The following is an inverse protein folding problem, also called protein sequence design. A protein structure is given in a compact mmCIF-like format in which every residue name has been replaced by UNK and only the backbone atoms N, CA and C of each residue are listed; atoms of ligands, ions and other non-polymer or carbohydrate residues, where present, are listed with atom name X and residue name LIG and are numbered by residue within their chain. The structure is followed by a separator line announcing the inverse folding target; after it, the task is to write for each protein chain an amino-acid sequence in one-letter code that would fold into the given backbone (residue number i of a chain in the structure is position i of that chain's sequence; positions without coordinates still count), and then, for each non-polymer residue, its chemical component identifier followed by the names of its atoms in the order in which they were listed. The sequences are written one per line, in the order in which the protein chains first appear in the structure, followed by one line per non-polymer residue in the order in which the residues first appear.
data_IF_482344152229
#
_entry.id   IF_482344152229
#
_cell.length_a   1.000
_cell.length_b   1.000
_cell.length_c   1.000
_cell.angle_alpha   90.00
_cell.angle_beta   90.00
_cell.angle_gamma   90.00
#
_symmetry.space_group_name_H-M   'P 1'
#
loop_
_entity.id
_entity.type
_entity.pdbx_description
1 polymer ?
#
# COMPACT_ATOMS: atom_id res chain seq x y z
N UNK A 1 14.17 -15.39 10.14
CA UNK A 1 13.39 -15.31 9.41
C UNK A 1 13.39 -16.53 8.51
N UNK A 2 12.46 -17.28 8.26
CA UNK A 2 12.20 -18.13 7.17
C UNK A 2 12.08 -17.77 5.83
N UNK A 3 11.11 -16.98 5.64
CA UNK A 3 10.57 -16.55 4.16
C UNK A 3 10.68 -15.03 4.60
N UNK A 4 10.73 -14.44 3.34
CA UNK A 4 9.64 -12.76 3.56
C UNK A 4 9.09 -12.67 2.46
N UNK A 5 7.77 -12.38 2.17
CA UNK A 5 6.88 -12.27 1.29
C UNK A 5 6.75 -10.41 1.36
N UNK A 6 6.83 -9.95 -0.08
CA UNK A 6 6.76 -8.48 -0.08
C UNK A 6 5.61 -8.12 -1.49
N UNK A 7 4.07 -7.77 -0.82
CA UNK A 7 2.93 -7.55 -1.70
C UNK A 7 2.82 -5.64 -1.90
N UNK A 8 3.26 -5.83 -3.40
CA UNK A 8 2.96 -4.09 -3.61
C UNK A 8 1.94 -3.74 -3.56
N UNK A 9 1.21 -2.68 -2.65
CA UNK A 9 0.01 -2.35 -2.29
C UNK A 9 0.36 -1.02 -3.62
N UNK A 10 0.93 -0.34 -3.79
CA UNK A 10 1.29 1.15 -4.58
C UNK A 10 2.47 1.16 -5.02
N UNK A 11 2.89 1.72 -6.56
CA UNK A 11 3.59 1.67 -6.41
C UNK A 11 3.48 2.88 -8.36
N UNK A 12 4.59 3.60 -8.92
CA UNK A 12 4.60 4.50 -9.65
C UNK A 12 3.86 3.49 -10.76
N UNK A 13 3.99 2.84 -10.83
CA UNK A 13 3.78 1.38 -12.59
C UNK A 13 2.76 0.43 -12.28
N UNK A 14 1.89 0.10 -12.83
CA UNK A 14 1.02 -0.78 -12.94
C UNK A 14 1.25 -1.65 -14.12
N UNK A 15 2.15 -2.75 -14.64
CA UNK A 15 1.81 -3.90 -15.49
C UNK A 15 1.52 -5.02 -15.19
N UNK A 16 0.22 -5.42 -15.48
CA UNK A 16 -1.07 -6.54 -15.20
C UNK A 16 -0.69 -7.59 -16.15
N UNK A 17 0.17 -7.03 -17.42
CA UNK A 17 -0.31 -8.29 -18.70
C UNK A 17 1.32 -8.42 -19.17
N UNK A 18 2.19 -8.36 -18.53
CA UNK A 18 3.70 -8.33 -18.90
C UNK A 18 4.05 -9.91 -18.06
N UNK A 19 4.94 -10.94 -18.50
CA UNK A 19 5.45 -12.41 -18.43
C UNK A 19 6.04 -11.72 -16.97
N UNK A 20 6.16 -12.81 -15.84
CA UNK A 20 7.62 -12.16 -14.50
C UNK A 20 7.99 -13.41 -14.55
N UNK A 21 9.30 -12.91 -13.40
CA UNK A 21 9.90 -13.80 -13.36
C UNK A 21 9.72 -15.13 -12.39
N UNK A 22 10.61 -15.91 -11.78
CA UNK A 22 10.43 -16.79 -11.19
C UNK A 22 10.24 -16.16 -9.64
N UNK A 23 9.30 -16.33 -9.27
CA UNK A 23 9.22 -15.77 -7.90
C UNK A 23 8.59 -14.56 -7.19
N UNK A 24 7.80 -13.71 -9.26
CA UNK A 24 6.94 -13.02 -8.82
C UNK A 24 5.93 -13.33 -9.17
N UNK A 25 5.42 -13.19 -8.21
CA UNK A 25 3.54 -13.28 -8.79
C UNK A 25 2.67 -11.82 -8.79
N UNK A 26 2.02 -11.89 -10.02
CA UNK A 26 0.89 -10.76 -10.60
C UNK A 26 -0.37 -11.28 -9.40
N UNK A 27 -0.57 -10.82 -8.22
CA UNK A 27 -1.10 -10.85 -6.21
C UNK A 27 -3.09 -10.48 -7.70
N UNK A 28 -2.85 -9.66 -8.24
CA UNK A 28 -4.07 -8.71 -8.70
C UNK A 28 -4.71 -9.65 -9.71
N UNK A 29 -4.46 -10.28 -10.93
CA UNK A 29 -5.00 -11.75 -11.44
C UNK A 29 -5.08 -12.63 -10.52
N UNK A 30 -4.43 -13.03 -9.59
CA UNK A 30 -4.94 -14.30 -8.77
C UNK A 30 -6.23 -13.68 -8.28
N UNK A 31 -6.05 -12.34 -7.64
CA UNK A 31 -7.47 -12.16 -7.04
C UNK A 31 -8.97 -11.90 -8.01
N UNK A 32 -8.16 -11.41 -9.21
CA UNK A 32 -9.56 -11.16 -10.62
C UNK A 32 -9.95 -12.47 -11.08
N UNK A 33 -9.23 -13.51 -11.20
CA UNK A 33 -9.45 -14.94 -11.66
C UNK A 33 -10.47 -15.36 -10.75
N UNK A 34 -9.97 -15.27 -9.15
CA UNK A 34 -11.15 -16.32 -8.44
C UNK A 34 -12.39 -15.42 -7.99
N UNK A 35 -12.37 -13.93 -8.69
CA UNK A 35 -13.70 -13.58 -8.22
C UNK A 35 -14.69 -13.20 -9.30
N UNK A 36 -13.87 -13.24 -10.72
CA UNK A 36 -14.29 -12.32 -11.58
C UNK A 36 -14.34 -13.65 -13.22
N UNK A 37 -15.58 -14.22 -14.29
CA UNK A 37 -15.59 -14.82 -15.08
C UNK A 37 -14.30 -14.49 -15.95
N UNK A 38 -13.34 -15.52 -16.82
CA UNK A 38 -12.63 -15.33 -17.63
C UNK A 38 -12.45 -15.06 -19.11
N UNK A 39 -13.81 -14.27 -18.72
CA UNK A 39 -14.07 -13.37 -19.77
C UNK A 39 -14.18 -12.04 -20.15
N UNK A 40 -13.04 -11.17 -19.37
CA UNK A 40 -12.62 -9.72 -19.42
C UNK A 40 -12.32 -9.68 -18.27
N UNK A 41 -11.00 -8.54 -18.28
CA UNK A 41 -10.86 -8.21 -17.05
C UNK A 41 -11.11 -6.61 -17.17
N UNK A 42 -11.82 -6.00 -15.97
CA UNK A 42 -12.13 -5.10 -15.69
C UNK A 42 -11.36 -4.37 -14.95
N UNK A 43 -11.01 -3.59 -15.95
CA UNK A 43 -9.69 -2.45 -15.37
C UNK A 43 -9.82 -1.39 -13.95
N UNK A 44 -11.14 -1.23 -13.40
CA UNK A 44 -11.67 -0.94 -12.77
C UNK A 44 -11.39 -1.39 -11.17
N UNK A 45 -11.16 -3.21 -11.38
CA UNK A 45 -11.21 -3.62 -9.85
C UNK A 45 -9.57 -4.18 -9.88
N UNK A 46 -8.67 -3.80 -10.52
CA UNK A 46 -7.42 -4.03 -10.69
C UNK A 46 -6.92 -2.73 -9.21
N UNK A 47 -6.10 -3.15 -9.27
CA UNK A 47 -5.19 -2.22 -8.52
C UNK A 47 -4.63 -0.90 -8.83
N UNK A 48 -4.18 -0.02 -8.88
CA UNK A 48 -3.93 1.55 -9.30
C UNK A 48 -2.43 1.69 -9.24
N UNK A 49 -1.67 2.16 -10.33
CA UNK A 49 -0.40 2.79 -10.12
C UNK A 49 -0.72 4.35 -9.62
N UNK A 50 0.04 4.61 -9.20
CA UNK A 50 0.04 6.06 -8.81
C UNK A 50 1.70 6.67 -7.74
N UNK A 51 2.28 7.85 -8.45
CA UNK A 51 3.87 8.44 -7.61
C UNK A 51 3.48 8.34 -6.26
N UNK A 52 4.36 7.12 -5.87
CA UNK A 52 4.88 6.84 -4.60
C UNK A 52 5.14 5.46 -4.25
N UNK A 53 5.18 4.78 -3.25
CA UNK A 53 5.01 3.40 -2.64
C UNK A 53 4.22 3.30 -1.40
N UNK A 54 3.87 1.98 -1.37
CA UNK A 54 3.17 1.23 -0.32
C UNK A 54 3.45 -0.60 -0.46
N UNK A 55 3.88 -1.12 0.75
CA UNK A 55 3.83 -2.60 0.76
C UNK A 55 4.10 -3.30 1.49
N UNK A 56 3.20 -4.12 1.32
CA UNK A 56 2.88 -4.81 2.64
C UNK A 56 3.95 -6.01 3.13
N UNK A 57 4.50 -6.12 3.54
CA UNK A 57 5.84 -7.39 4.11
C UNK A 57 5.36 -8.28 4.87
N UNK A 58 5.44 -9.25 4.77
CA UNK A 58 5.25 -10.56 5.38
C UNK A 58 6.15 -11.21 6.05
N UNK A 59 6.58 -11.44 6.72
CA UNK A 59 7.66 -12.16 7.70
C UNK A 59 7.24 -13.47 8.06
N UNK A 60 7.95 -15.02 7.46
CA UNK A 60 7.42 -16.00 8.24
C UNK A 60 8.90 -16.44 9.06
N UNK A 61 8.53 -16.69 10.40
CA UNK A 61 9.27 -17.60 11.28
C UNK A 61 9.78 -19.28 11.06
N UNK A 62 10.72 -19.69 11.46
CA UNK A 62 10.82 -21.05 11.40
C UNK A 62 10.02 -22.20 11.93
N UNK A 63 9.11 -21.18 13.14
CA UNK A 63 7.73 -21.99 13.76
C UNK A 63 6.49 -21.89 13.00
N UNK A 64 6.56 -21.54 11.69
CA UNK A 64 5.45 -20.96 10.78
C UNK A 64 4.59 -19.56 11.08
N UNK A 65 5.17 -19.63 12.04
CA UNK A 65 4.11 -18.22 12.89
C UNK A 65 4.92 -16.54 11.53
N UNK A 66 3.64 -15.76 11.17
CA UNK A 66 3.64 -14.98 9.92
C UNK A 66 3.21 -13.50 11.08
N UNK A 67 4.16 -12.59 10.39
CA UNK A 67 4.19 -11.47 11.06
C UNK A 67 4.21 -9.99 10.12
N UNK A 68 3.19 -9.33 9.98
CA UNK A 68 2.63 -8.53 8.38
C UNK A 68 2.61 -7.05 9.34
N UNK A 69 3.81 -6.10 8.08
CA UNK A 69 3.88 -4.52 8.44
C UNK A 69 3.55 -4.25 7.17
N UNK A 70 2.80 -2.95 7.41
CA UNK A 70 2.96 -2.21 6.23
C UNK A 70 4.05 -1.00 6.23
N UNK A 71 4.77 -1.25 4.39
CA UNK A 71 5.95 0.19 5.00
C UNK A 71 5.50 1.11 3.77
N UNK A 72 5.37 2.48 4.47
CA UNK A 72 4.78 3.34 3.34
C UNK A 72 2.93 3.15 3.21
N UNK A 73 2.75 4.22 2.59
CA UNK A 73 1.15 4.38 2.48
C UNK A 73 0.94 5.21 1.10
N UNK A 74 1.76 5.32 -0.11
CA UNK A 74 1.39 5.64 -1.18
C UNK A 74 1.08 7.17 -1.36
N UNK A 75 0.81 8.51 -2.43
CA UNK A 75 0.47 9.64 -2.24
C UNK A 75 -0.96 10.25 -2.26
N UNK A 76 -1.51 9.00 -1.77
CA UNK A 76 -3.28 9.30 -1.65
C UNK A 76 -4.12 8.74 -0.86
N UNK A 77 -5.17 8.85 0.24
CA UNK A 77 -5.90 8.06 0.66
C UNK A 77 -6.99 7.27 -0.03
N UNK A 78 -7.01 7.93 -1.19
CA UNK A 78 -8.34 7.16 -2.09
C UNK A 78 -7.55 6.05 -2.66
N UNK A 79 -6.14 6.34 -3.21
CA UNK A 79 -5.75 5.59 -4.33
C UNK A 79 -4.96 4.29 -3.24
N UNK A 80 -5.17 4.52 -1.45
CA UNK A 80 -4.82 3.10 -0.79
C UNK A 80 -5.81 2.51 -0.37
N UNK A 81 -7.04 3.11 -0.15
CA UNK A 81 -7.67 2.27 0.07
C UNK A 81 -8.69 1.40 -1.24
N UNK A 82 -8.74 2.13 -2.63
CA UNK A 82 -9.21 1.04 -3.59
C UNK A 82 -7.97 0.01 -3.54
N UNK A 83 -6.70 -0.04 -3.89
CA UNK A 83 -5.92 -0.85 -3.44
C UNK A 83 -5.89 -1.98 -2.60
N UNK A 84 -6.64 -1.62 -1.43
CA UNK A 84 -7.15 -2.20 0.06
C UNK A 84 -7.52 -3.19 -0.05
N UNK A 85 -8.85 -2.61 -1.19
CA UNK A 85 -10.10 -3.51 -1.29
C UNK A 85 -9.50 -4.54 -2.52
N UNK A 86 -9.23 -4.15 -3.39
CA UNK A 86 -8.52 -5.08 -4.64
C UNK A 86 -7.47 -5.84 -3.77
N UNK A 87 -7.04 -5.96 -2.82
CA UNK A 87 -5.93 -6.77 -1.91
C UNK A 87 -6.57 -7.70 -1.46
N UNK A 88 -7.79 -7.44 -0.77
CA UNK A 88 -8.55 -7.80 0.47
C UNK A 88 -7.64 -7.82 1.62
N UNK A 89 -7.16 -6.86 2.04
CA UNK A 89 -6.17 -6.19 2.87
C UNK A 89 -6.85 -6.37 4.05
N UNK A 90 -8.48 -6.10 4.08
CA UNK A 90 -9.25 -6.60 5.35
C UNK A 90 -8.82 -7.82 6.24
N UNK A 91 -8.55 -8.57 5.40
CA UNK A 91 -7.94 -10.00 6.09
C UNK A 91 -6.67 -10.05 6.21
N UNK A 92 -5.59 -9.32 6.23
CA UNK A 92 -4.30 -9.77 7.50
C UNK A 92 -4.39 -9.03 8.40
N UNK A 93 -3.49 -9.96 9.19
CA UNK A 93 -3.06 -9.38 10.33
C UNK A 93 -2.31 -8.34 10.33
N UNK A 94 -2.27 -7.32 9.74
CA UNK A 94 -1.02 -6.30 10.04
C UNK A 94 -0.99 -5.50 11.38
N UNK A 95 -0.09 -5.95 11.67
CA UNK A 95 0.84 -4.99 13.47
C UNK A 95 1.41 -3.99 13.43
N UNK A 96 1.74 -3.44 12.23
CA UNK A 96 2.19 -2.38 12.65
C UNK A 96 2.30 -1.42 10.91
N UNK A 97 2.29 0.16 11.07
CA UNK A 97 2.26 0.95 9.63
C UNK A 97 4.00 1.91 10.08
N UNK A 98 4.68 1.24 9.01
CA UNK A 98 6.05 2.00 8.94
C UNK A 98 6.49 2.89 8.15
N UNK A 99 6.54 4.43 8.25
CA UNK A 99 6.45 5.57 7.29
C UNK A 99 8.17 5.42 7.12
N UNK A 100 8.70 5.34 5.90
CA UNK A 100 10.11 5.61 5.50
C UNK A 100 10.52 6.99 5.96
N UNK A 101 9.85 7.92 5.46
CA UNK A 101 10.27 9.72 5.36
C UNK A 101 8.57 10.18 5.00
N UNK A 102 8.21 12.01 5.52
CA UNK A 102 7.36 12.46 5.54
C UNK A 102 7.06 12.81 3.92
N UNK A 103 7.20 12.91 3.06
CA UNK A 103 7.07 12.55 1.68
C UNK A 103 5.75 12.60 1.51
N UNK A 104 5.28 13.23 0.72
CA UNK A 104 3.52 13.07 0.19
C UNK A 104 3.36 11.82 -0.80
N UNK A 105 3.86 11.22 -1.60
CA UNK A 105 4.06 10.46 -2.02
C UNK A 105 4.06 8.75 -1.35
N UNK A 106 4.60 9.03 -0.41
CA UNK A 106 5.24 7.81 0.79
C UNK A 106 3.93 8.08 2.23
N UNK A 107 3.54 9.17 2.28
CA UNK A 107 2.41 9.63 3.21
C UNK A 107 1.25 9.71 3.14
N UNK A 108 0.86 10.11 1.86
CA UNK A 108 -0.38 10.56 1.42
C UNK A 108 -1.59 9.32 1.79
N UNK A 109 -1.27 8.36 1.99
CA UNK A 109 -2.34 7.11 2.41
C UNK A 109 -2.42 6.92 3.95
N UNK A 110 -1.71 7.88 4.89
CA UNK A 110 -1.47 6.82 6.08
C UNK A 110 -2.68 6.94 6.99
N UNK A 111 -3.62 7.93 7.09
CA UNK A 111 -4.69 8.05 7.79
C UNK A 111 -5.67 6.80 7.27
N UNK A 112 -5.66 6.51 6.12
CA UNK A 112 -6.52 5.66 5.57
C UNK A 112 -5.84 4.23 5.49
N UNK A 113 -4.56 4.24 5.73
CA UNK A 113 -3.91 2.75 6.26
C UNK A 113 -4.12 2.67 8.04
N UNK A 114 -3.89 3.53 8.58
CA UNK A 114 -4.27 3.19 10.01
C UNK A 114 -5.37 2.86 10.30
N UNK A 115 -6.85 3.95 9.63
CA UNK A 115 -7.57 3.22 9.72
C UNK A 115 -8.13 1.94 9.29
N UNK A 116 -8.16 1.59 8.46
CA UNK A 116 -8.21 0.60 7.92
C UNK A 116 -7.88 -0.71 8.64
N UNK A 117 -6.53 -0.71 9.24
CA UNK A 117 -5.77 -1.44 9.93
C UNK A 117 -6.46 -1.52 11.06
N UNK A 118 -6.99 -0.37 12.02
CA UNK A 118 -7.35 -0.20 13.15
C UNK A 118 -8.75 -0.92 13.03
N UNK A 119 -9.47 -0.70 12.18
CA UNK A 119 -10.54 -1.15 12.03
C UNK A 119 -10.74 -3.06 12.38
N UNK A 120 -9.87 -3.64 11.13
CA UNK A 120 -9.42 -5.24 11.18
C UNK A 120 -9.29 -5.09 12.96
N UNK A 121 -8.28 -4.84 13.37
CA UNK A 121 -7.64 -5.72 14.36
C UNK A 121 -8.70 -5.26 15.58
N UNK A 122 -10.05 -4.38 15.46
CA UNK A 122 -10.72 -3.72 16.59
C UNK A 122 -11.72 -5.08 16.46
N UNK A 123 -12.35 -5.07 14.90
CA UNK A 123 -13.11 -6.56 14.63
C UNK A 123 -12.72 -7.81 15.61
N UNK A 124 -11.18 -7.69 15.15
CA UNK A 124 -10.37 -8.98 15.51
C UNK A 124 -10.60 -9.39 16.86
N UNK A 125 -10.65 -7.79 17.66
CA UNK A 125 -10.32 -8.61 19.21
C UNK A 125 -9.42 -8.15 19.45
N UNK A 126 -8.19 -7.83 18.63
CA UNK A 126 -6.84 -6.97 19.00
C UNK A 126 -5.96 -5.97 19.12
N UNK A 127 -5.24 -5.95 20.02
CA UNK A 127 -4.46 -4.72 20.66
C UNK A 127 -4.56 -3.61 19.45
N UNK A 128 -4.21 -1.96 19.30
CA UNK A 128 -4.24 -1.41 18.39
C UNK A 128 -3.45 -1.16 17.68
N UNK A 129 -3.12 -1.28 16.52
CA UNK A 129 -2.16 -1.18 15.34
C UNK A 129 -1.00 -0.05 16.20
N UNK A 130 0.57 -0.43 16.08
CA UNK A 130 1.35 0.45 16.20
C UNK A 130 1.67 1.01 14.89
N UNK A 131 1.88 2.38 14.98
CA UNK A 131 2.24 3.55 13.62
C UNK A 131 3.59 4.22 13.93
N UNK A 132 4.82 3.65 13.70
CA UNK A 132 5.87 4.04 13.02
C UNK A 132 6.23 4.86 12.15
N UNK A 133 6.63 6.45 13.40
CA UNK A 133 6.58 7.63 12.03
C UNK A 133 8.01 8.26 12.39
N UNK A 134 8.67 8.99 11.17
CA UNK A 134 9.79 9.51 11.40
C UNK A 134 9.95 10.81 12.20
N UNK A 135 10.68 11.17 13.20
CA UNK A 135 10.37 12.31 14.03
C UNK A 135 10.60 13.43 13.13
N UNK A 136 9.99 14.61 13.49
CA UNK A 136 9.99 16.26 13.06
C UNK A 136 8.89 16.17 11.57
N UNK A 137 7.72 15.63 11.76
CA UNK A 137 6.77 16.18 10.62
C UNK A 137 7.16 17.63 9.58
N UNK A 138 6.95 17.62 9.01
CA UNK A 138 7.47 18.84 8.21
C UNK A 138 5.99 19.48 7.84
N UNK A 139 5.83 20.72 7.97
CA UNK A 139 4.54 21.87 7.52
C UNK A 139 4.03 20.98 6.23
N UNK A 140 5.25 21.20 5.45
CA UNK A 140 4.48 20.81 3.95
C UNK A 140 5.47 19.50 3.67
N UNK A 141 4.95 18.57 2.92
CA UNK A 141 5.18 17.19 2.89
C UNK A 141 5.57 16.91 1.21
N UNK A 142 5.05 17.96 0.22
CA UNK A 142 5.38 17.94 -1.05
C UNK A 142 7.14 18.10 -1.31
N UNK A 143 7.94 17.94 -2.32
CA UNK A 143 8.92 18.06 -2.92
C UNK A 143 9.78 18.57 -2.01
N UNK A 144 11.61 18.79 -2.09
CA UNK A 144 12.15 19.70 -1.07
C UNK A 144 12.26 20.81 -2.15
N UNK A 145 11.38 21.84 -1.85
CA UNK A 145 12.53 23.20 -2.54
C UNK A 145 10.83 23.95 -2.69
N UNK A 146 11.15 24.60 -2.65
CA UNK A 146 10.74 26.46 -3.29
C UNK A 146 10.57 26.34 -4.41
N UNK A 147 10.46 25.63 -5.40
CA UNK A 147 10.11 25.54 -6.76
C UNK A 147 8.47 26.40 -6.78
N UNK A 148 8.39 27.56 -6.45
CA UNK A 148 7.39 28.09 -7.43
C UNK A 148 7.37 28.12 -8.77
N UNK A 149 6.22 26.96 -9.01
CA UNK A 149 5.56 27.03 -10.36
C UNK A 149 5.53 27.89 -10.47
N UNK A 150 6.03 29.03 -11.12
CA UNK A 150 5.62 30.10 -12.13
C UNK A 150 4.71 29.85 -12.81
N UNK A 151 3.54 30.74 -12.38
CA UNK A 151 2.16 30.42 -12.95
C UNK A 151 2.67 32.13 -13.49
N UNK A 152 2.75 31.74 -14.85
CA UNK A 152 2.81 32.77 -15.92
C UNK A 152 1.29 33.39 -15.69
N UNK A 153 1.34 34.59 -15.86
CA UNK A 153 0.08 35.70 -15.94
C UNK A 153 -0.66 34.89 -16.58
N UNK A 154 -1.75 34.56 -15.96
CA UNK A 154 -3.14 33.64 -16.57
C UNK A 154 -3.59 34.86 -17.67
N UNK A 155 -4.15 34.33 -18.70
CA UNK A 155 -4.59 34.73 -20.31
C UNK A 155 -5.60 36.47 -19.96
#
# INVERSE_FOLDING_TARGET
VKHVEIQVIIDNESDPISSTEEGVHMSEWAVHMENYTRESLDFEKLCHAGHGLSLLVTATDEQGRSHSVIFDTGCSEKLFNHNAECLCLAHVDVEAIVLSHWHGDHSGGLIAAATHVGKAREEAGKAPTVVDLPPRRPHRRSAPGGVSMATGPAP
#
